data_IF_614331452352
#
_entry.id   IF_614331452352
#
_cell.length_a   1.000
_cell.length_b   1.000
_cell.length_c   1.000
_cell.angle_alpha   90.00
_cell.angle_beta   90.00
_cell.angle_gamma   90.00
#
_symmetry.space_group_name_H-M   'P 1'
#
loop_
_entity.id
_entity.type
_entity.pdbx_description
1 polymer ?
#
# COMPACT_ATOMS: atom_id res chain seq x y z
N UNK A 1 3.54 -20.28 -23.34
CA UNK A 1 2.56 -18.80 -23.17
C UNK A 1 3.06 -17.81 -21.87
N UNK A 2 2.67 -16.63 -22.02
CA UNK A 2 3.89 -16.01 -21.37
C UNK A 2 3.88 -15.69 -20.05
N UNK A 3 5.46 -16.00 -19.53
CA UNK A 3 5.74 -15.90 -17.99
C UNK A 3 5.92 -14.56 -17.95
N UNK A 4 5.24 -13.67 -17.66
CA UNK A 4 5.49 -12.05 -17.02
C UNK A 4 6.17 -11.80 -16.51
N UNK A 5 7.69 -11.89 -16.67
CA UNK A 5 8.53 -11.41 -15.85
C UNK A 5 8.27 -10.85 -14.52
N UNK A 6 8.72 -10.33 -13.10
CA UNK A 6 8.59 -9.70 -12.18
C UNK A 6 9.76 -8.51 -12.63
N UNK A 7 8.84 -7.20 -12.48
CA UNK A 7 10.19 -6.19 -13.06
C UNK A 7 10.71 -5.62 -11.95
N UNK A 8 12.10 -5.82 -11.63
CA UNK A 8 12.99 -5.83 -11.18
C UNK A 8 13.06 -4.64 -10.44
N UNK A 9 13.07 -4.11 -8.87
CA UNK A 9 13.13 -2.88 -8.04
C UNK A 9 14.47 -3.23 -7.58
N UNK A 10 15.05 -1.84 -8.41
CA UNK A 10 16.25 -1.65 -7.56
C UNK A 10 15.96 -0.61 -6.50
N UNK A 11 16.92 -0.47 -5.13
CA UNK A 11 16.98 0.94 -4.47
C UNK A 11 15.72 1.12 -3.19
N UNK A 12 15.30 0.37 -2.44
CA UNK A 12 15.80 1.82 -1.36
C UNK A 12 16.24 2.89 -1.43
N UNK A 13 15.12 3.61 -1.39
CA UNK A 13 15.62 5.35 -1.45
C UNK A 13 14.09 5.54 -0.29
N UNK A 14 14.18 5.69 0.90
CA UNK A 14 13.30 5.86 1.82
C UNK A 14 12.67 7.72 1.74
N UNK A 15 11.90 7.73 0.67
CA UNK A 15 11.56 9.36 -0.02
C UNK A 15 10.24 9.25 0.75
N UNK A 16 10.10 9.97 1.61
CA UNK A 16 8.87 11.03 2.29
C UNK A 16 8.56 11.52 1.23
N UNK A 17 7.07 11.10 0.33
CA UNK A 17 6.48 11.46 -0.28
C UNK A 17 6.26 13.29 0.39
N UNK A 18 6.32 14.49 -0.81
CA UNK A 18 5.75 15.51 -0.23
C UNK A 18 4.24 15.28 0.21
N UNK A 19 3.85 15.82 1.20
CA UNK A 19 1.99 15.84 1.42
C UNK A 19 1.51 17.08 0.80
N UNK A 20 0.64 17.03 -0.44
CA UNK A 20 -0.67 16.13 -0.17
C UNK A 20 -0.54 14.84 -1.01
N UNK A 21 -1.09 13.72 -0.52
CA UNK A 21 -0.92 12.37 -1.12
C UNK A 21 -1.93 12.09 -1.24
N UNK A 22 -3.05 12.15 -2.62
CA UNK A 22 -3.90 11.97 -3.31
C UNK A 22 -3.66 10.30 -3.87
N UNK A 23 -4.74 9.40 -3.76
CA UNK A 23 -5.18 8.11 -3.52
C UNK A 23 -5.02 8.17 -5.68
N UNK A 24 -5.36 8.99 -6.25
CA UNK A 24 -5.52 9.28 -8.13
C UNK A 24 -3.95 9.37 -8.29
N UNK A 25 -2.99 9.47 -7.75
CA UNK A 25 -2.01 9.60 -7.86
C UNK A 25 -1.05 8.23 -8.16
N UNK A 26 -1.50 7.63 -7.89
CA UNK A 26 -1.54 6.03 -7.85
C UNK A 26 -1.84 5.05 -8.62
N UNK A 27 -1.47 4.24 -8.97
CA UNK A 27 -1.96 2.91 -9.96
C UNK A 27 -1.59 1.90 -9.11
N UNK A 28 -3.56 1.53 -8.78
CA UNK A 28 -3.55 0.31 -7.91
C UNK A 28 -3.59 -0.88 -8.88
N UNK A 29 -2.31 -2.10 -8.96
CA UNK A 29 -1.62 -3.12 -9.06
C UNK A 29 -2.81 -4.73 -8.09
N UNK A 30 -2.00 -5.27 -7.96
CA UNK A 30 -2.57 -6.76 -7.65
C UNK A 30 -2.03 -6.06 -5.75
N UNK A 31 -2.97 -7.13 -5.54
CA UNK A 31 -3.36 -7.43 -3.85
C UNK A 31 -2.36 -8.40 -2.85
N UNK A 32 -1.61 -7.70 -2.97
CA UNK A 32 -0.21 -8.17 -2.05
C UNK A 32 -0.47 -9.25 -0.45
N UNK A 33 -1.59 -8.38 -0.05
CA UNK A 33 -1.64 -9.58 0.88
C UNK A 33 -3.52 -9.05 1.68
N UNK A 34 -3.93 -9.94 2.47
CA UNK A 34 -5.26 -9.27 3.20
C UNK A 34 -4.89 -9.78 4.57
N UNK A 35 -5.12 -9.23 5.58
CA UNK A 35 -4.63 -8.77 7.09
C UNK A 35 -6.06 -8.59 7.95
N UNK A 36 -5.72 -8.80 9.26
CA UNK A 36 -7.54 -8.10 10.14
C UNK A 36 -7.56 -7.18 10.02
N UNK A 37 -6.93 -5.74 9.48
CA UNK A 37 -6.68 -4.52 9.55
C UNK A 37 -7.04 -4.01 8.75
N UNK A 38 -6.72 -4.82 6.91
CA UNK A 38 -7.31 -4.46 6.07
C UNK A 38 -6.86 -5.32 4.61
N UNK A 39 -6.82 -4.65 3.73
CA UNK A 39 -6.07 -5.03 2.50
C UNK A 39 -4.91 -4.22 1.86
N UNK A 40 -3.69 -4.94 1.37
CA UNK A 40 -2.75 -4.35 1.42
C UNK A 40 -2.61 -4.51 -0.24
N UNK A 41 -2.54 -3.53 -0.69
CA UNK A 41 -2.45 -3.41 -2.39
C UNK A 41 -0.99 -3.02 -3.16
N UNK A 42 -0.66 -3.93 -4.08
CA UNK A 42 0.89 -3.13 -4.85
C UNK A 42 0.25 -1.77 -5.55
N UNK A 43 0.93 -0.72 -5.84
CA UNK A 43 0.66 0.60 -6.01
C UNK A 43 1.78 1.31 -6.51
N UNK A 44 1.58 1.68 -8.05
CA UNK A 44 2.68 2.38 -8.51
C UNK A 44 2.45 3.78 -8.39
N UNK A 45 3.37 5.06 -8.34
CA UNK A 45 3.61 6.12 -8.33
C UNK A 45 3.43 6.57 -9.68
N UNK A 46 2.58 7.27 -10.34
CA UNK A 46 2.07 7.39 -11.73
C UNK A 46 3.19 8.55 -12.55
N UNK A 47 3.98 9.53 -11.44
CA UNK A 47 5.01 10.33 -11.82
C UNK A 47 6.18 10.10 -11.91
N UNK A 48 6.55 8.95 -10.50
CA UNK A 48 8.26 8.77 -10.18
C UNK A 48 8.23 7.23 -10.70
N UNK A 49 7.28 6.66 -11.07
CA UNK A 49 7.00 5.23 -11.44
C UNK A 49 7.82 4.16 -10.49
N UNK A 50 8.03 4.55 -9.15
CA UNK A 50 8.22 4.01 -8.08
C UNK A 50 7.08 3.15 -7.00
N UNK A 51 7.39 2.27 -7.03
CA UNK A 51 6.37 0.84 -6.53
C UNK A 51 6.37 1.28 -4.84
N UNK A 52 5.36 1.03 -4.77
CA UNK A 52 4.72 1.46 -2.90
C UNK A 52 3.54 0.13 -2.53
N UNK A 53 3.17 -0.20 -1.23
CA UNK A 53 2.48 -0.88 -0.81
C UNK A 53 1.54 -0.11 -0.14
N UNK A 54 -0.10 0.03 -0.49
CA UNK A 54 -1.14 0.54 0.32
C UNK A 54 -1.71 0.08 0.70
N UNK A 55 -1.88 0.53 2.54
CA UNK A 55 -2.72 -0.78 3.34
C UNK A 55 -3.99 0.24 3.53
N UNK A 56 -4.58 -0.75 2.84
CA UNK A 56 -6.63 0.28 2.98
C UNK A 56 -6.99 -0.57 4.51
N UNK A 57 -7.48 0.40 5.30
CA UNK A 57 -7.75 0.37 6.68
C UNK A 57 -9.13 0.46 6.62
N UNK A 58 -10.07 0.24 6.79
CA UNK A 58 -11.43 0.31 7.24
C UNK A 58 -11.92 0.56 8.28
N UNK A 59 -11.80 2.61 8.75
CA UNK A 59 -12.13 2.94 9.53
C UNK A 59 -13.26 2.59 10.76
N UNK A 60 -14.57 2.44 10.10
CA UNK A 60 -15.39 1.69 11.03
C UNK A 60 -15.23 0.45 11.43
N UNK A 61 -14.73 -0.52 10.92
CA UNK A 61 -13.90 -2.21 11.23
C UNK A 61 -12.97 -1.82 12.33
N UNK A 62 -11.99 -1.02 11.75
CA UNK A 62 -11.05 -0.93 13.15
C UNK A 62 -11.72 -0.21 14.38
N UNK A 63 -12.97 0.93 14.72
CA UNK A 63 -13.29 1.27 15.62
C UNK A 63 -14.31 0.07 16.47
N UNK A 64 -15.04 -0.87 15.68
CA UNK A 64 -15.54 -1.69 15.87
C UNK A 64 -14.95 -2.72 16.43
N UNK A 65 -13.85 -3.02 16.13
CA UNK A 65 -12.73 -4.08 16.97
C UNK A 65 -11.94 -3.37 17.84
N UNK A 66 -11.89 -1.90 18.22
CA UNK A 66 -11.42 -1.68 19.36
C UNK A 66 -10.08 -2.31 19.76
N UNK A 67 -9.18 -2.66 18.89
CA UNK A 67 -8.19 -2.68 19.14
C UNK A 67 -6.79 -1.75 19.69
N UNK A 68 -7.19 -0.76 20.14
CA UNK A 68 -6.67 0.14 21.39
C UNK A 68 -6.47 -0.50 22.45
N UNK A 69 -5.32 -1.41 21.95
CA UNK A 69 -4.47 -1.69 23.50
C UNK A 69 -3.23 -0.89 23.23
N UNK A 70 -3.14 0.59 23.83
CA UNK A 70 -2.34 1.05 24.46
C UNK A 70 -2.13 0.25 25.64
N UNK A 71 -1.46 -1.18 25.64
CA UNK A 71 -1.20 -1.39 27.16
C UNK A 71 -1.02 -2.96 27.05
N UNK A 72 0.17 -3.13 26.70
CA UNK A 72 1.16 -3.89 27.52
C UNK A 72 2.91 -3.93 26.51
#
# INVERSE_FOLDING_TARGET
MATAAPPANPAKKSNKLPAPLDGSQFEMGVTLGTGSFGRVRFATHKNTATFWAIKILKKAEIIRLQQVTFGC
#
